data_IF_282218075887
#
_entry.id   IF_282218075887
#
_cell.length_a   1.000
_cell.length_b   1.000
_cell.length_c   1.000
_cell.angle_alpha   90.00
_cell.angle_beta   90.00
_cell.angle_gamma   90.00
#
_symmetry.space_group_name_H-M   'P 1'
#
loop_
_entity.id
_entity.type
_entity.pdbx_description
1 polymer ?
#
# COMPACT_ATOMS: atom_id res chain seq x y z
N UNK A 1 1.35 -21.78 -15.01
CA UNK A 1 0.49 -20.98 -13.31
C UNK A 1 0.89 -21.60 -11.86
N UNK A 2 0.63 -22.61 -11.73
CA UNK A 2 0.50 -23.16 -10.35
C UNK A 2 1.85 -23.42 -10.27
N UNK A 3 2.84 -23.97 -11.02
CA UNK A 3 4.56 -23.95 -10.65
C UNK A 3 5.03 -22.90 -10.11
N UNK A 4 4.79 -21.46 -11.52
CA UNK A 4 4.93 -20.41 -11.45
C UNK A 4 4.98 -19.52 -10.04
N UNK A 5 3.79 -19.43 -9.66
CA UNK A 5 3.26 -19.17 -7.76
C UNK A 5 4.47 -19.71 -7.00
N UNK A 6 4.52 -20.90 -6.82
CA UNK A 6 5.51 -21.78 -6.59
C UNK A 6 6.66 -21.20 -5.97
N UNK A 7 7.09 -21.25 -7.45
CA UNK A 7 8.53 -21.10 -7.80
C UNK A 7 8.45 -19.12 -7.35
N UNK A 8 7.76 -18.70 -7.61
CA UNK A 8 7.63 -16.98 -6.41
C UNK A 8 7.57 -16.89 -5.33
N UNK A 9 6.89 -17.89 -4.62
CA UNK A 9 6.31 -18.14 -3.26
C UNK A 9 7.56 -18.30 -2.71
N UNK A 10 8.52 -19.54 -3.22
CA UNK A 10 9.68 -19.97 -2.41
C UNK A 10 10.73 -18.68 -3.06
N UNK A 11 10.75 -18.18 -3.69
CA UNK A 11 11.86 -17.34 -3.95
C UNK A 11 11.68 -16.44 -3.03
N UNK A 12 10.03 -15.89 -2.66
CA UNK A 12 9.93 -14.75 -1.68
C UNK A 12 10.30 -15.12 -0.42
N UNK A 13 10.43 -16.10 0.11
CA UNK A 13 11.04 -16.81 1.69
C UNK A 13 12.56 -16.65 1.68
N UNK A 14 13.21 -15.26 1.63
CA UNK A 14 14.82 -14.70 1.78
C UNK A 14 14.31 -14.63 3.02
N UNK A 15 15.27 -15.10 3.78
CA UNK A 15 15.84 -13.92 5.01
C UNK A 15 16.06 -12.49 4.63
N UNK A 16 16.13 -12.10 2.99
CA UNK A 16 15.92 -10.42 3.31
C UNK A 16 15.33 -10.37 3.51
N UNK A 17 14.21 -10.58 2.80
CA UNK A 17 12.36 -10.31 2.87
C UNK A 17 12.06 -10.35 4.15
N UNK A 18 12.72 -11.62 5.11
CA UNK A 18 12.29 -11.73 6.04
C UNK A 18 12.60 -10.41 7.12
N UNK A 19 14.01 -9.93 6.84
CA UNK A 19 14.21 -8.38 7.50
C UNK A 19 13.20 -7.20 7.32
N UNK A 20 13.02 -7.18 5.99
CA UNK A 20 12.19 -6.21 5.27
C UNK A 20 10.82 -6.59 5.93
N UNK A 21 9.93 -7.31 6.53
CA UNK A 21 9.00 -7.34 6.98
C UNK A 21 8.72 -6.97 8.16
N UNK A 22 10.16 -6.82 8.77
CA UNK A 22 9.94 -6.65 10.14
C UNK A 22 10.65 -5.38 9.88
N UNK A 23 10.92 -4.39 9.28
CA UNK A 23 11.55 -3.19 8.77
C UNK A 23 13.28 -3.05 9.18
N UNK A 24 13.90 -4.45 9.52
CA UNK A 24 15.23 -4.30 10.15
C UNK A 24 16.30 -4.09 8.51
N UNK A 25 15.90 -2.91 8.29
CA UNK A 25 16.74 -2.33 7.14
C UNK A 25 17.30 -1.20 7.34
N UNK A 26 18.37 -1.18 6.59
CA UNK A 26 19.09 0.20 6.84
C UNK A 26 18.82 1.19 5.69
N UNK A 27 19.03 2.48 5.81
CA UNK A 27 18.81 3.72 4.94
C UNK A 27 19.65 3.32 3.39
N UNK A 28 21.02 2.43 3.53
CA UNK A 28 21.71 1.89 2.99
C UNK A 28 21.23 1.36 1.75
N UNK A 29 20.36 0.10 2.30
CA UNK A 29 19.49 -0.82 1.43
C UNK A 29 18.34 -0.71 0.85
N UNK A 30 17.69 0.78 1.46
CA UNK A 30 16.35 1.59 1.22
C UNK A 30 16.21 2.76 0.51
N UNK A 31 17.43 3.37 0.46
CA UNK A 31 17.51 4.93 -0.50
C UNK A 31 17.86 4.24 -2.15
N UNK A 32 16.91 4.67 -2.79
CA UNK A 32 17.32 4.52 -4.34
C UNK A 32 17.23 6.00 -5.23
N UNK A 33 18.22 5.64 -6.37
CA UNK A 33 18.00 7.01 -7.03
C UNK A 33 16.51 7.28 -8.01
N UNK A 34 16.25 6.03 -8.19
CA UNK A 34 15.77 5.48 -9.49
C UNK A 34 14.03 5.18 -8.88
N UNK A 35 12.76 5.13 -9.12
CA UNK A 35 11.61 4.59 -8.85
C UNK A 35 11.24 3.31 -9.49
N UNK A 36 12.48 2.91 -10.33
CA UNK A 36 12.44 1.55 -11.05
C UNK A 36 13.44 0.59 -10.08
N UNK A 37 14.04 1.29 -9.17
CA UNK A 37 14.95 0.22 -8.67
C UNK A 37 14.03 0.46 -7.07
N UNK A 38 13.22 0.83 -6.86
CA UNK A 38 12.37 0.85 -5.56
C UNK A 38 11.79 -0.68 -5.58
N UNK A 39 11.78 -1.77 -4.79
CA UNK A 39 11.20 -3.13 -4.42
C UNK A 39 9.68 -2.82 -3.94
N UNK A 40 8.51 -3.86 -4.55
CA UNK A 40 7.31 -3.98 -4.62
C UNK A 40 7.33 -4.62 -2.90
N UNK A 41 8.01 -3.64 -1.67
CA UNK A 41 7.52 -4.43 -0.71
C UNK A 41 6.60 -4.72 -0.05
N UNK A 42 5.16 -4.95 -0.74
CA UNK A 42 3.82 -5.28 0.04
C UNK A 42 3.82 -6.49 -0.65
N UNK A 43 4.69 -7.05 -2.17
CA UNK A 43 4.66 -8.07 -3.14
C UNK A 43 5.59 -9.14 -1.98
N UNK A 44 7.08 -8.53 -1.47
CA UNK A 44 7.88 -9.51 -1.19
C UNK A 44 7.45 -10.04 0.18
N UNK A 45 7.10 -8.73 0.91
CA UNK A 45 6.57 -9.17 2.33
C UNK A 45 4.98 -10.24 2.65
N UNK A 46 4.41 -9.76 1.65
CA UNK A 46 3.17 -10.91 1.29
C UNK A 46 3.38 -12.80 2.03
N UNK A 47 4.88 -12.58 0.80
CA UNK A 47 5.13 -14.19 1.06
C UNK A 47 5.15 -14.49 3.17
N UNK A 48 5.94 -13.92 3.18
CA UNK A 48 6.48 -14.00 4.77
C UNK A 48 5.26 -14.52 5.87
N UNK A 49 4.21 -13.58 5.25
CA UNK A 49 2.92 -13.21 5.97
C UNK A 49 2.10 -14.34 5.58
N UNK A 50 1.62 -14.85 4.68
CA UNK A 50 1.06 -15.69 4.60
C UNK A 50 1.52 -17.42 5.01
N UNK A 51 3.26 -17.12 4.84
CA UNK A 51 3.94 -18.30 5.71
C UNK A 51 3.56 -18.36 6.97
N UNK A 52 3.46 -17.69 8.07
CA UNK A 52 3.19 -17.04 9.09
C UNK A 52 1.93 -17.22 9.53
N UNK A 53 0.95 -16.60 8.41
CA UNK A 53 -0.95 -17.73 8.60
C UNK A 53 -0.83 -19.19 8.98
N UNK A 54 0.57 -19.83 7.86
CA UNK A 54 0.24 -21.06 7.85
C UNK A 54 0.66 -21.88 8.91
N UNK A 55 1.85 -21.11 9.67
CA UNK A 55 2.41 -21.63 10.92
C UNK A 55 1.50 -21.47 11.81
N UNK A 56 0.88 -20.31 11.89
CA UNK A 56 -0.06 -20.20 13.09
C UNK A 56 -1.39 -21.28 12.73
N UNK A 57 -1.91 -21.28 12.01
CA UNK A 57 -2.94 -22.44 11.62
C UNK A 57 -2.66 -23.51 12.40
N UNK A 58 -1.34 -24.09 11.66
CA UNK A 58 -0.90 -25.51 11.88
C UNK A 58 -0.47 -25.56 13.67
N UNK A 59 0.44 -24.61 14.15
CA UNK A 59 0.39 -24.61 15.67
C UNK A 59 -0.76 -24.83 16.34
N UNK A 60 -2.22 -23.73 16.00
CA UNK A 60 -3.35 -24.00 16.17
C UNK A 60 -4.04 -25.45 16.52
N UNK A 61 -3.94 -25.98 15.20
CA UNK A 61 -4.40 -27.12 14.98
C UNK A 61 -3.67 -28.69 15.73
N UNK A 62 -2.89 -28.05 16.48
CA UNK A 62 -2.08 -28.86 17.02
C UNK A 62 -2.06 -28.89 18.56
N UNK A 63 -2.07 -28.00 19.07
CA UNK A 63 -2.82 -27.34 19.88
C UNK A 63 -4.23 -27.46 19.91
N UNK A 64 -5.17 -28.12 19.60
CA UNK A 64 -6.26 -28.78 19.39
C UNK A 64 -7.31 -27.45 19.60
N UNK A 65 -6.88 -25.67 19.30
CA UNK A 65 -7.53 -24.86 19.05
C UNK A 65 -8.11 -24.88 17.85
N UNK A 66 -9.42 -23.98 18.08
CA UNK A 66 -9.73 -23.46 16.69
C UNK A 66 -9.61 -21.72 17.13
N UNK A 67 -8.60 -21.28 16.02
CA UNK A 67 -8.21 -19.89 15.78
C UNK A 67 -9.21 -18.88 14.95
N UNK A 68 -9.47 -19.78 14.24
CA UNK A 68 -10.11 -19.01 13.04
C UNK A 68 -11.54 -20.02 12.54
N UNK A 69 -12.31 -18.78 12.48
CA UNK A 69 -13.92 -19.40 12.09
C UNK A 69 -13.86 -18.62 10.88
N UNK A 70 -14.37 -19.63 10.38
CA UNK A 70 -14.19 -19.53 8.11
C UNK A 70 -15.41 -18.20 8.38
N UNK A 71 -16.30 -18.14 9.04
CA UNK A 71 -17.21 -16.84 8.28
C UNK A 71 -15.98 -15.70 8.63
N UNK A 72 -15.39 -15.48 9.90
CA UNK A 72 -14.59 -14.51 9.99
C UNK A 72 -13.34 -14.78 9.31
N UNK A 73 -12.64 -15.45 8.27
CA UNK A 73 -11.98 -15.92 7.37
C UNK A 73 -12.51 -15.28 6.05
N UNK A 74 -13.45 -15.31 5.95
CA UNK A 74 -14.05 -15.24 4.79
C UNK A 74 -14.36 -13.85 4.53
N UNK A 75 -14.63 -13.02 5.67
CA UNK A 75 -15.31 -11.69 5.76
C UNK A 75 -14.03 -11.06 5.90
N UNK A 76 -12.68 -11.09 6.23
CA UNK A 76 -11.92 -10.70 6.63
C UNK A 76 -10.69 -10.18 5.24
N UNK A 77 -10.42 -11.96 4.04
CA UNK A 77 -10.42 -12.24 2.92
C UNK A 77 -11.23 -11.12 1.71
N UNK A 78 -12.23 -11.02 2.13
CA UNK A 78 -13.11 -9.86 1.28
C UNK A 78 -12.80 -8.66 1.45
N UNK A 79 -12.57 -8.21 2.89
CA UNK A 79 -12.57 -6.77 3.45
C UNK A 79 -11.06 -6.48 2.65
N UNK A 80 -10.18 -7.24 2.88
CA UNK A 80 -8.51 -6.95 2.09
C UNK A 80 -8.88 -6.70 0.43
N UNK A 81 -9.85 -7.77 -0.21
CA UNK A 81 -9.77 -7.62 -1.53
C UNK A 81 -10.60 -6.42 -1.78
N UNK A 82 -11.41 -5.96 -1.11
CA UNK A 82 -12.44 -4.52 -1.43
C UNK A 82 -11.36 -3.16 -0.73
N UNK A 83 -10.48 -3.51 0.29
CA UNK A 83 -9.95 -2.36 0.71
C UNK A 83 -8.81 -1.99 -0.97
N UNK A 84 -8.65 -3.00 -1.45
CA UNK A 84 -7.83 -2.42 -2.69
C UNK A 84 -8.59 -1.58 -4.23
N UNK A 85 -10.08 -1.97 -3.85
CA UNK A 85 -10.36 -0.97 -4.85
C UNK A 85 -10.62 0.46 -4.78
N UNK A 86 -10.54 1.34 -4.11
CA UNK A 86 -10.09 2.59 -3.85
C UNK A 86 -9.11 2.58 -4.09
N UNK A 87 -7.72 2.23 -4.27
CA UNK A 87 -6.21 2.49 -4.69
C UNK A 87 -6.12 2.26 -6.25
N UNK A 88 -6.95 1.47 -6.85
CA UNK A 88 -7.18 1.33 -8.15
C UNK A 88 -8.37 2.38 -8.66
N UNK A 89 -9.10 2.03 -8.27
CA UNK A 89 -10.39 3.32 -8.95
C UNK A 89 -10.76 4.36 -8.67
N UNK A 90 -9.85 5.32 -7.62
CA UNK A 90 -9.47 6.20 -7.18
C UNK A 90 -8.30 6.96 -8.05
N UNK A 91 -7.32 6.17 -8.64
CA UNK A 91 -6.43 6.80 -9.72
C UNK A 91 -6.74 6.60 -10.88
N UNK A 92 -8.07 5.65 -11.13
CA UNK A 92 -8.48 5.41 -12.44
C UNK A 92 -9.38 7.02 -12.48
N UNK A 93 -10.22 7.15 -11.70
CA UNK A 93 -11.02 8.76 -12.12
C UNK A 93 -10.20 9.95 -11.91
N UNK A 94 -9.35 9.97 -11.07
CA UNK A 94 -8.18 10.60 -10.57
C UNK A 94 -7.61 11.52 -11.83
N UNK A 95 -6.80 10.89 -12.30
CA UNK A 95 -5.66 11.10 -13.57
C UNK A 95 -6.79 10.97 -14.77
N UNK A 96 -7.41 10.92 -14.72
CA UNK A 96 -8.09 11.21 -16.43
C UNK A 96 -8.73 13.00 -16.02
N UNK A 97 -9.67 12.92 -15.06
CA UNK A 97 -10.00 14.32 -13.94
C UNK A 97 -8.91 15.58 -14.01
N UNK A 98 -8.30 14.97 -13.60
CA UNK A 98 -6.78 15.58 -13.37
C UNK A 98 -6.31 16.31 -15.12
N UNK A 99 -6.30 15.57 -15.64
CA UNK A 99 -5.64 15.74 -17.08
C UNK A 99 -6.36 16.87 -18.04
N UNK A 100 -7.91 16.53 -17.86
CA UNK A 100 -9.07 16.96 -17.94
C UNK A 100 -9.22 18.58 -17.37
N UNK A 101 -9.14 18.61 -16.67
CA UNK A 101 -8.60 19.87 -15.64
C UNK A 101 -7.43 20.67 -16.36
N UNK A 102 -6.33 20.06 -16.13
CA UNK A 102 -5.06 20.57 -16.38
C UNK A 102 -5.71 21.27 -17.94
N UNK A 103 -6.21 20.72 -18.72
CA UNK A 103 -5.98 21.29 -20.12
C UNK A 103 -6.94 22.13 -20.61
N UNK A 104 -7.97 22.10 -19.74
CA UNK A 104 -9.23 22.85 -20.42
C UNK A 104 -8.99 23.90 -19.02
N UNK A 105 -8.99 24.52 -17.89
CA UNK A 105 -8.95 24.84 -16.84
C UNK A 105 -7.79 25.59 -16.47
N UNK A 106 -6.57 25.71 -16.47
CA UNK A 106 -5.47 25.84 -15.94
C UNK A 106 -5.07 27.15 -16.41
N UNK A 107 -5.50 28.37 -15.12
CA UNK A 107 -4.82 29.41 -14.72
C UNK A 107 -3.67 29.94 -15.49
N UNK A 108 -2.37 29.25 -15.07
CA UNK A 108 -0.60 29.69 -14.99
C UNK A 108 -0.16 28.28 -15.47
N UNK A 109 0.93 28.68 -16.22
CA UNK A 109 2.22 27.40 -16.05
C UNK A 109 3.03 27.46 -15.57
N UNK A 110 2.74 26.38 -14.86
CA UNK A 110 3.91 26.33 -13.53
C UNK A 110 5.25 25.76 -13.89
N UNK A 111 6.54 26.47 -13.61
CA UNK A 111 7.76 25.80 -13.83
C UNK A 111 8.55 24.83 -12.64
N UNK A 112 8.25 23.42 -13.10
CA UNK A 112 8.79 22.53 -12.47
C UNK A 112 10.04 22.87 -11.96
N UNK A 113 10.74 23.60 -12.72
CA UNK A 113 12.25 24.00 -12.02
C UNK A 113 12.22 25.18 -10.77
N UNK A 114 11.54 25.66 -10.44
CA UNK A 114 11.03 27.10 -9.61
C UNK A 114 11.13 26.17 -8.10
N UNK A 115 12.04 26.24 -7.60
CA UNK A 115 11.93 26.03 -6.35
C UNK A 115 10.87 26.52 -4.95
N UNK A 116 10.28 27.61 -5.46
CA UNK A 116 9.11 28.42 -5.06
C UNK A 116 7.78 27.63 -5.37
N UNK A 117 7.31 27.09 -6.37
CA UNK A 117 6.35 26.38 -6.68
C UNK A 117 6.27 24.99 -5.35
N UNK A 118 7.83 24.03 -5.35
CA UNK A 118 7.57 23.30 -4.72
C UNK A 118 7.05 23.67 -3.31
N UNK A 119 7.97 24.63 -2.69
CA UNK A 119 7.36 24.83 -1.63
C UNK A 119 6.03 25.49 -1.60
N UNK A 120 4.93 26.22 -2.47
CA UNK A 120 3.88 26.21 -2.44
C UNK A 120 3.06 25.08 -2.35
N UNK A 121 3.46 23.77 -3.34
CA UNK A 121 2.88 22.55 -3.58
C UNK A 121 3.16 21.80 -2.30
N UNK A 122 3.82 22.33 -1.41
CA UNK A 122 4.33 21.62 -0.08
C UNK A 122 3.06 22.11 1.06
N UNK A 123 2.81 23.16 0.83
CA UNK A 123 1.72 23.88 1.69
C UNK A 123 0.64 23.80 1.28
N UNK A 124 0.20 23.51 -0.05
CA UNK A 124 -1.20 23.47 -1.34
C UNK A 124 -1.43 21.88 -0.46
N UNK A 125 -0.77 20.91 -1.27
CA UNK A 125 -0.72 19.73 -0.51
C UNK A 125 -1.61 19.59 1.02
N UNK A 126 -0.37 19.93 1.81
CA UNK A 126 -0.60 19.70 2.98
C UNK A 126 -2.24 20.27 3.89
N UNK A 127 -2.40 21.63 3.25
CA UNK A 127 -3.93 22.32 3.64
C UNK A 127 -4.80 21.76 2.75
N UNK A 128 -4.78 21.16 1.87
CA UNK A 128 -6.06 19.95 1.25
C UNK A 128 -5.87 18.97 1.46
N UNK A 129 -4.98 17.98 2.01
CA UNK A 129 -4.93 17.07 2.91
C UNK A 129 -5.84 16.95 4.15
N UNK A 130 -5.37 18.03 5.17
CA UNK A 130 -5.25 18.55 6.45
C UNK A 130 -7.43 19.02 6.33
N UNK A 131 -7.74 19.24 5.00
CA UNK A 131 -9.39 20.03 5.21
C UNK A 131 -10.15 18.71 4.71
N UNK A 132 -9.27 17.66 3.55
CA UNK A 132 -9.85 16.32 3.30
C UNK A 132 -10.37 15.62 4.62
N UNK A 133 -9.47 15.11 5.33
CA UNK A 133 -8.95 14.91 6.89
C UNK A 133 -9.87 14.95 7.85
N UNK A 134 -10.17 15.95 7.63
CA UNK A 134 -11.20 17.29 8.65
C UNK A 134 -12.54 16.73 7.98
N UNK A 135 -13.10 17.30 6.73
CA UNK A 135 -14.12 16.44 6.70
C UNK A 135 -14.85 15.23 6.31
N UNK A 136 -13.97 14.37 6.08
CA UNK A 136 -14.10 12.53 6.49
C UNK A 136 -14.05 12.55 7.88
N UNK A 137 -13.48 12.59 9.14
CA UNK A 137 -13.41 12.71 10.34
C UNK A 137 -14.30 13.77 11.29
N UNK A 138 -15.35 14.39 10.71
CA UNK A 138 -16.37 15.25 11.30
C UNK A 138 -16.63 14.23 12.04
N UNK A 139 -16.39 14.43 13.73
CA UNK A 139 -16.54 14.09 15.03
C UNK A 139 -18.40 13.21 14.84
N UNK A 140 -18.19 11.70 14.96
CA UNK A 140 -18.78 10.98 15.49
C UNK A 140 -19.44 11.99 16.75
N UNK A 141 -20.84 12.42 17.23
CA UNK A 141 -21.00 12.63 18.26
C UNK A 141 -21.73 11.63 18.73
N UNK A 142 -21.23 11.53 20.20
CA UNK A 142 -21.52 10.47 21.45
C UNK A 142 -23.25 9.93 21.25
#
# INVERSE_FOLDING_TARGET
MLFEILTKFQNGLTFENLRRFFYIVSPAETTFEKLEDVPDYLTISQYWFLAFIFVDVLIAKLMGKSVYALNDTITSVNAGILSQLPKYAGRMISIPLYVYIYNNYRLFDLDVHSTWLWFAGFFAQDLAYYLAHRVVHVPQKP
#
